data_IF_393789002692
#
_entry.id   IF_393789002692
#
_cell.length_a   1.000
_cell.length_b   1.000
_cell.length_c   1.000
_cell.angle_alpha   90.00
_cell.angle_beta   90.00
_cell.angle_gamma   90.00
#
_symmetry.space_group_name_H-M   'P 1'
#
loop_
_entity.id
_entity.type
_entity.pdbx_description
1 polymer ?
#
# COMPACT_ATOMS: atom_id res chain seq x y z
N UNK A 1 10.12 13.31 29.66
CA UNK A 1 10.38 11.91 30.46
C UNK A 1 10.30 11.36 29.42
N UNK A 2 11.12 10.36 29.09
CA UNK A 2 11.65 9.52 28.33
C UNK A 2 11.31 7.71 28.86
N UNK A 3 10.02 7.71 28.78
CA UNK A 3 10.02 6.29 29.34
C UNK A 3 10.81 5.19 27.93
N UNK A 4 11.77 5.22 28.99
CA UNK A 4 12.73 3.98 28.58
C UNK A 4 11.86 2.38 28.58
N UNK A 5 11.55 2.03 27.58
CA UNK A 5 10.92 0.36 27.61
C UNK A 5 12.14 -0.33 27.93
N UNK A 6 11.50 -1.48 28.80
CA UNK A 6 12.72 -2.57 28.72
C UNK A 6 12.61 -3.27 27.68
N UNK A 7 14.21 -2.99 27.59
CA UNK A 7 14.97 -3.88 26.32
C UNK A 7 14.46 -4.96 25.53
N UNK A 8 13.27 -5.36 25.17
CA UNK A 8 12.67 -7.03 24.58
C UNK A 8 14.01 -7.62 23.98
N UNK A 9 14.07 -8.58 24.00
CA UNK A 9 15.23 -9.33 23.67
C UNK A 9 14.92 -9.45 22.12
N UNK A 10 15.34 -9.73 21.09
CA UNK A 10 14.91 -9.85 19.95
C UNK A 10 16.27 -10.86 19.33
N UNK A 11 17.05 -10.98 20.26
CA UNK A 11 18.33 -12.31 19.74
C UNK A 11 17.89 -12.95 19.27
N UNK A 12 16.68 -13.97 19.42
CA UNK A 12 16.01 -15.29 18.72
C UNK A 12 15.54 -14.69 17.33
N UNK A 13 14.98 -13.52 16.92
CA UNK A 13 14.84 -12.91 15.85
C UNK A 13 15.90 -12.96 14.97
N UNK A 14 16.91 -12.83 15.52
CA UNK A 14 18.70 -11.98 14.48
C UNK A 14 19.45 -13.75 14.39
N UNK A 15 18.82 -14.39 15.04
CA UNK A 15 20.47 -15.66 14.77
C UNK A 15 20.83 -16.04 13.52
N UNK A 16 20.22 -15.19 12.07
CA UNK A 16 20.64 -15.70 11.09
C UNK A 16 21.08 -14.40 10.63
N UNK A 17 21.19 -13.32 11.28
CA UNK A 17 21.96 -11.76 11.03
C UNK A 17 23.32 -11.47 10.52
N UNK A 18 23.42 -12.30 9.55
CA UNK A 18 24.95 -12.00 8.58
C UNK A 18 25.31 -10.66 8.72
N UNK A 19 24.22 -9.86 8.10
CA UNK A 19 24.63 -8.42 7.74
C UNK A 19 24.33 -7.67 9.23
N UNK A 20 24.64 -7.95 10.28
CA UNK A 20 24.72 -7.09 11.19
C UNK A 20 23.57 -5.92 10.95
N UNK A 21 21.88 -6.42 10.75
CA UNK A 21 21.15 -5.08 10.92
C UNK A 21 20.37 -4.55 11.69
N UNK A 22 20.22 -5.79 12.99
CA UNK A 22 20.13 -5.85 14.00
C UNK A 22 19.82 -4.52 14.58
N UNK A 23 20.55 -3.65 14.90
CA UNK A 23 20.06 -2.33 16.05
C UNK A 23 19.43 -1.24 14.54
N UNK A 24 19.59 -1.40 13.25
CA UNK A 24 18.91 -0.53 12.48
C UNK A 24 17.73 -1.20 12.36
N UNK A 25 17.35 -1.87 12.46
CA UNK A 25 15.76 -2.87 12.27
C UNK A 25 14.97 -2.13 13.56
N UNK A 26 15.72 -2.64 14.74
CA UNK A 26 15.37 -1.96 15.99
C UNK A 26 14.92 -0.66 15.85
N UNK A 27 15.98 -0.03 15.67
CA UNK A 27 15.31 1.96 15.63
C UNK A 27 15.07 2.18 14.71
N UNK A 28 14.58 1.57 13.98
CA UNK A 28 13.80 1.78 12.82
C UNK A 28 12.05 1.96 13.38
N UNK A 29 12.30 0.42 13.73
CA UNK A 29 10.68 0.04 14.38
C UNK A 29 9.90 1.26 15.37
N UNK A 30 11.07 1.52 16.30
CA UNK A 30 10.78 2.26 17.20
C UNK A 30 11.04 3.92 16.55
N UNK A 31 11.24 4.19 15.77
CA UNK A 31 11.24 5.49 14.99
C UNK A 31 9.59 5.32 14.59
N UNK A 32 9.16 4.45 13.48
CA UNK A 32 7.50 4.34 13.22
C UNK A 32 6.49 4.23 14.13
N UNK A 33 7.30 3.60 15.55
CA UNK A 33 6.13 3.37 16.43
C UNK A 33 5.78 4.83 17.20
N UNK A 34 7.01 5.56 17.38
CA UNK A 34 6.93 6.86 17.86
C UNK A 34 6.31 8.24 17.29
N UNK A 35 6.08 8.07 15.61
CA UNK A 35 5.96 8.68 14.90
C UNK A 35 4.00 9.24 14.36
N UNK A 36 3.95 7.63 14.78
CA UNK A 36 2.52 7.23 14.43
C UNK A 36 1.51 7.44 15.56
N UNK A 37 2.27 8.24 16.51
CA UNK A 37 1.57 9.11 17.96
C UNK A 37 1.56 10.08 18.03
N UNK A 38 1.86 10.72 16.78
CA UNK A 38 1.61 12.51 16.72
C UNK A 38 -0.20 12.87 16.79
N UNK A 39 -0.72 13.07 17.41
CA UNK A 39 -2.13 13.31 17.55
C UNK A 39 -2.19 14.79 16.31
N UNK A 40 -3.51 14.06 15.31
CA UNK A 40 -3.86 14.60 14.07
C UNK A 40 -3.35 14.56 12.95
N UNK A 41 -2.22 13.77 13.06
CA UNK A 41 -1.13 13.68 11.69
C UNK A 41 -1.55 12.23 10.80
N UNK A 42 -1.54 12.93 9.46
CA UNK A 42 -2.07 12.06 8.55
C UNK A 42 -1.36 10.74 8.55
N UNK A 43 -1.49 9.56 7.48
CA UNK A 43 -0.48 8.59 7.77
C UNK A 43 1.11 8.97 7.22
N UNK A 44 1.77 7.95 7.57
CA UNK A 44 3.44 8.24 7.54
C UNK A 44 3.70 7.37 6.36
N UNK A 45 4.23 7.93 5.64
CA UNK A 45 5.34 7.13 4.63
C UNK A 45 6.67 7.17 4.73
N UNK A 46 7.02 6.03 4.93
CA UNK A 46 8.99 5.59 5.00
C UNK A 46 9.28 4.96 3.59
N UNK A 47 10.87 5.20 3.17
CA UNK A 47 11.08 4.33 1.95
C UNK A 47 12.29 3.45 2.92
N UNK A 48 12.53 2.81 2.12
CA UNK A 48 13.90 1.54 2.49
C UNK A 48 14.20 1.53 1.26
N UNK A 49 15.39 2.47 0.64
CA UNK A 49 16.12 3.11 -0.06
C UNK A 49 17.37 2.38 -0.58
N UNK A 50 17.53 1.27 -1.52
CA UNK A 50 18.77 0.44 -1.52
C UNK A 50 18.69 0.01 -2.88
N UNK A 51 19.92 -0.19 -3.48
CA UNK A 51 20.22 -1.30 -4.86
C UNK A 51 19.70 -2.89 -4.81
N UNK A 52 19.66 -3.31 -5.43
CA UNK A 52 19.12 -4.83 -5.59
C UNK A 52 20.57 -5.68 -4.93
N UNK A 53 19.70 -6.94 -3.75
CA UNK A 53 20.82 -7.67 -3.55
C UNK A 53 21.35 -7.07 -2.39
N UNK A 54 20.88 -5.93 -1.61
CA UNK A 54 21.81 -5.56 -0.90
C UNK A 54 21.51 -6.12 0.50
N UNK A 55 19.31 -6.47 0.56
CA UNK A 55 19.05 -6.84 1.75
C UNK A 55 17.75 -6.57 2.24
N UNK A 56 16.88 -5.51 1.36
CA UNK A 56 15.96 -4.93 1.73
C UNK A 56 14.82 -5.96 2.24
N UNK A 57 14.55 -6.87 1.27
CA UNK A 57 13.63 -7.98 1.59
C UNK A 57 13.79 -8.62 3.15
N UNK A 58 14.81 -8.51 2.99
CA UNK A 58 15.39 -9.44 4.66
C UNK A 58 15.30 -8.27 5.61
N UNK A 59 15.61 -7.25 5.49
CA UNK A 59 15.00 -6.57 6.70
C UNK A 59 13.83 -6.02 6.81
N UNK A 60 13.20 -5.86 5.87
CA UNK A 60 11.63 -5.81 6.24
C UNK A 60 11.40 -7.19 6.52
N UNK A 61 11.35 -8.25 6.14
CA UNK A 61 11.06 -9.73 7.21
C UNK A 61 11.31 -9.36 8.53
N UNK A 62 13.04 -9.04 9.25
CA UNK A 62 13.08 -8.72 10.27
C UNK A 62 12.19 -7.58 11.14
N UNK A 63 11.86 -6.62 10.41
CA UNK A 63 11.45 -5.17 10.86
C UNK A 63 10.06 -5.81 10.89
N UNK A 64 9.06 -6.67 9.85
CA UNK A 64 8.04 -7.38 10.66
C UNK A 64 7.82 -8.13 11.76
N UNK A 65 9.09 -9.08 12.34
CA UNK A 65 8.84 -9.79 13.00
C UNK A 65 9.23 -8.95 14.66
N UNK A 66 10.17 -8.50 14.65
CA UNK A 66 10.23 -7.29 15.84
C UNK A 66 8.78 -6.67 15.97
N UNK A 67 7.81 -5.86 15.33
CA UNK A 67 7.17 -5.47 15.21
C UNK A 67 5.83 -5.73 16.25
N UNK A 68 5.57 -7.46 14.87
CA UNK A 68 5.14 -8.15 15.54
C UNK A 68 5.15 -9.07 17.20
N UNK A 69 6.49 -8.68 17.44
CA UNK A 69 7.18 -9.18 18.83
C UNK A 69 6.17 -8.13 19.31
N UNK A 70 6.09 -6.67 19.61
CA UNK A 70 5.67 -5.63 20.04
C UNK A 70 3.87 -5.50 19.92
N UNK A 71 3.79 -6.24 19.61
CA UNK A 71 2.32 -6.35 19.33
C UNK A 71 1.54 -5.66 18.42
N UNK A 72 2.50 -4.71 17.23
CA UNK A 72 2.01 -4.15 16.26
C UNK A 72 1.67 -4.98 15.55
N UNK A 73 0.16 -4.32 14.72
CA UNK A 73 -0.11 -4.83 13.59
C UNK A 73 0.36 -4.50 12.53
N UNK A 74 1.07 -5.47 11.64
CA UNK A 74 1.55 -5.24 10.30
C UNK A 74 1.50 -6.59 9.68
N UNK A 75 1.40 -5.81 8.06
CA UNK A 75 1.39 -6.49 7.07
C UNK A 75 2.38 -6.37 5.77
N UNK A 76 3.41 -7.24 5.40
CA UNK A 76 3.61 -7.13 4.34
C UNK A 76 3.36 -7.88 3.20
N UNK A 77 2.99 -7.14 1.77
CA UNK A 77 3.19 -7.55 1.03
C UNK A 77 4.23 -7.33 -0.17
N UNK A 78 4.72 -8.15 -0.71
CA UNK A 78 5.29 -8.95 -1.34
C UNK A 78 4.60 -8.39 -3.25
N UNK A 79 4.79 -7.00 -3.45
CA UNK A 79 3.88 -7.10 -4.95
C UNK A 79 4.34 -7.35 -5.85
N UNK A 80 5.64 -7.80 -6.30
CA UNK A 80 5.97 -8.59 -7.88
C UNK A 80 5.56 -9.91 -7.45
N UNK A 81 5.15 -10.59 -6.36
CA UNK A 81 4.37 -11.79 -6.54
C UNK A 81 2.68 -11.34 -6.74
N UNK A 82 2.77 -10.52 -6.98
CA UNK A 82 0.89 -10.40 -7.02
C UNK A 82 0.92 -9.28 -8.37
N UNK A 83 1.57 -8.56 -8.86
CA UNK A 83 1.58 -8.18 -10.50
C UNK A 83 0.88 -8.76 -11.60
N UNK A 84 0.77 -10.25 -11.57
CA UNK A 84 -0.38 -10.99 -12.02
C UNK A 84 -1.70 -10.61 -12.05
N UNK A 85 -1.99 -9.92 -10.66
CA UNK A 85 -3.57 -8.88 -10.91
C UNK A 85 -3.43 -8.05 -11.43
N UNK A 86 -4.51 -7.89 -12.16
CA UNK A 86 -4.53 -6.06 -12.71
C UNK A 86 -4.47 -5.20 -11.89
N UNK A 87 -5.20 -5.19 -10.63
CA UNK A 87 -5.15 -4.08 -9.81
C UNK A 87 -5.19 -4.45 -8.49
N UNK A 88 -3.66 -3.77 -8.27
CA UNK A 88 -3.48 -3.73 -6.94
C UNK A 88 -4.07 -3.68 -5.69
N UNK A 89 -5.23 -2.74 -5.67
CA UNK A 89 -6.28 -2.45 -4.43
C UNK A 89 -6.88 -3.91 -3.68
N UNK A 90 -7.22 -4.78 -5.02
CA UNK A 90 -7.52 -6.20 -4.50
C UNK A 90 -6.35 -7.09 -2.92
N UNK A 91 -5.24 -7.32 -3.55
CA UNK A 91 -4.27 -8.10 -2.89
C UNK A 91 -4.25 -6.74 -1.42
N UNK A 92 -4.62 -5.75 -1.84
CA UNK A 92 -4.12 -4.73 -0.84
C UNK A 92 -5.68 -5.03 0.47
N UNK A 93 -6.63 -4.89 -0.26
CA UNK A 93 -7.90 -4.81 0.40
C UNK A 93 -7.85 -6.29 1.07
N UNK A 94 -7.41 -7.46 0.40
CA UNK A 94 -7.45 -8.80 1.16
C UNK A 94 -6.80 -8.59 2.37
N UNK A 95 -5.57 -8.22 2.70
CA UNK A 95 -4.51 -7.94 3.56
C UNK A 95 -4.88 -7.29 4.44
N UNK A 96 -5.69 -6.17 3.98
CA UNK A 96 -6.40 -5.56 5.37
C UNK A 96 -7.69 -5.95 5.94
N UNK A 97 -8.37 -6.68 5.28
CA UNK A 97 -9.42 -6.92 5.69
C UNK A 97 -8.64 -8.53 6.72
N UNK A 98 -7.89 -9.11 6.25
CA UNK A 98 -6.68 -10.61 7.17
C UNK A 98 -6.29 -10.31 8.18
N UNK A 99 -6.07 -8.99 8.33
CA UNK A 99 -5.27 -8.04 9.60
C UNK A 99 -6.63 -7.51 10.20
N UNK A 100 -7.71 -6.81 9.73
CA UNK A 100 -9.06 -6.65 10.54
C UNK A 100 -9.81 -8.00 11.34
N UNK A 101 -9.60 -9.04 10.69
CA UNK A 101 -10.72 -10.08 10.99
C UNK A 101 -10.22 -10.67 12.39
N UNK A 102 -8.17 -10.78 12.63
CA UNK A 102 -7.94 -11.10 13.90
C UNK A 102 -8.60 -10.39 15.14
N UNK A 103 -9.41 -9.61 14.79
CA UNK A 103 -10.39 -9.23 16.09
C UNK A 103 -11.96 -9.70 15.92
N UNK A 104 -12.42 -10.23 15.37
CA UNK A 104 -13.46 -11.41 14.70
C UNK A 104 -14.56 -10.06 14.07
N UNK A 105 -14.21 -8.92 13.65
CA UNK A 105 -15.09 -8.27 12.70
C UNK A 105 -14.18 -8.60 11.26
N UNK A 106 -14.90 -8.34 10.11
CA UNK A 106 -14.50 -8.05 9.00
C UNK A 106 -14.65 -6.99 8.34
N UNK A 107 -14.17 -6.65 7.06
CA UNK A 107 -14.68 -5.67 6.15
C UNK A 107 -15.93 -6.10 5.81
N UNK A 108 -17.26 -4.88 5.54
CA UNK A 108 -18.21 -5.15 5.00
C UNK A 108 -18.04 -5.56 3.26
N UNK A 109 -18.83 -6.88 2.80
CA UNK A 109 -18.49 -7.79 1.90
C UNK A 109 -18.61 -6.45 0.66
N UNK A 110 -20.00 -5.91 0.60
CA UNK A 110 -20.40 -4.80 0.19
C UNK A 110 -18.83 -3.89 -0.51
N UNK A 111 -18.21 -3.21 0.48
CA UNK A 111 -17.30 -2.37 0.49
C UNK A 111 -16.27 -3.16 -0.54
N UNK A 112 -15.65 -4.46 0.20
CA UNK A 112 -14.92 -5.08 -1.09
C UNK A 112 -15.26 -5.47 -2.56
N UNK A 113 -16.24 -5.68 -2.92
CA UNK A 113 -17.36 -6.10 -3.99
C UNK A 113 -17.08 -4.48 -4.59
N UNK A 114 -17.67 -3.47 -4.25
CA UNK A 114 -17.95 -2.98 -5.02
C UNK A 114 -16.37 -1.98 -5.31
N UNK A 115 -15.62 -1.48 -4.79
CA UNK A 115 -14.14 -1.58 -4.72
C UNK A 115 -13.16 -2.35 -5.51
N UNK A 116 -13.82 -3.77 -5.56
CA UNK A 116 -12.79 -4.76 -6.69
C UNK A 116 -13.64 -4.72 -8.08
N UNK A 117 -14.72 -4.58 -7.98
CA UNK A 117 -15.27 -4.65 -9.48
C UNK A 117 -15.42 -3.63 -9.86
N UNK A 118 -15.60 -1.93 -9.74
CA UNK A 118 -15.15 -0.54 -10.21
C UNK A 118 -13.54 -0.54 -10.39
N UNK A 119 -12.58 -1.40 -9.83
CA UNK A 119 -11.26 -0.94 -9.90
C UNK A 119 -10.82 -1.83 -11.20
N UNK A 120 -11.51 -3.02 -11.69
CA UNK A 120 -10.98 -3.60 -12.41
C UNK A 120 -11.76 -3.01 -13.88
N UNK A 121 -12.57 -2.53 -13.50
CA UNK A 121 -13.94 -1.25 -14.66
C UNK A 121 -12.98 -0.32 -15.24
N UNK A 122 -12.80 0.60 -13.68
CA UNK A 122 -12.14 2.05 -14.47
C UNK A 122 -10.70 1.42 -14.61
N UNK A 123 -9.81 1.09 -14.06
CA UNK A 123 -8.38 1.38 -14.77
C UNK A 123 -8.69 0.80 -16.00
N UNK A 124 -9.39 -0.15 -16.83
CA UNK A 124 -9.05 -0.24 -17.87
C UNK A 124 -9.94 0.67 -18.65
N UNK A 125 -10.99 1.81 -18.06
CA UNK A 125 -11.20 2.69 -19.17
C UNK A 125 -10.10 4.02 -18.81
N UNK A 126 -9.53 4.31 -17.51
CA UNK A 126 -8.34 5.31 -17.50
C UNK A 126 -7.23 4.97 -18.37
N UNK A 127 -6.73 3.90 -18.45
CA UNK A 127 -5.43 3.58 -19.35
C UNK A 127 -5.88 3.62 -20.49
N UNK A 128 -6.99 3.15 -21.45
CA UNK A 128 -7.02 2.94 -22.32
C UNK A 128 -7.43 4.78 -22.81
N UNK A 129 -8.22 5.50 -21.57
CA UNK A 129 -8.05 7.43 -22.27
C UNK A 129 -6.89 7.67 -22.25
N UNK A 130 -5.60 7.31 -21.68
CA UNK A 130 -4.05 7.36 -21.74
C UNK A 130 -3.41 7.09 -22.82
N UNK A 131 -3.73 5.88 -23.48
CA UNK A 131 -3.05 5.33 -24.55
C UNK A 131 -3.79 5.90 -25.92
N UNK A 132 -5.29 6.45 -25.90
CA UNK A 132 -6.08 7.16 -26.86
C UNK A 132 -5.07 8.57 -27.50
N UNK A 133 -4.42 9.19 -27.03
CA UNK A 133 -4.16 10.22 -27.89
C UNK A 133 -3.34 9.21 -29.04
N UNK A 134 -3.06 8.16 -29.32
CA UNK A 134 -2.54 7.69 -30.28
C UNK A 134 -3.25 6.46 -30.76
N UNK A 135 -4.71 6.61 -30.83
CA UNK A 135 -5.34 5.11 -31.24
C UNK A 135 -7.16 6.17 -31.95
N UNK A 136 -7.41 5.90 -33.11
CA UNK A 136 -8.62 6.67 -34.22
C UNK A 136 -10.21 7.03 -33.18
N UNK A 137 -11.09 7.28 -33.81
CA UNK A 137 -12.16 8.04 -33.81
C UNK A 137 -13.12 6.94 -33.04
N UNK A 138 -13.05 5.69 -33.32
CA UNK A 138 -14.38 5.05 -33.69
C UNK A 138 -14.52 4.44 -32.12
N UNK A 139 -13.70 4.85 -31.20
CA UNK A 139 -13.73 4.21 -29.89
C UNK A 139 -14.23 5.53 -29.26
N UNK A 140 -14.33 6.71 -29.20
CA UNK A 140 -14.83 7.94 -28.53
C UNK A 140 -16.23 7.56 -28.19
N UNK A 141 -17.02 6.78 -29.57
CA UNK A 141 -18.63 6.81 -29.58
C UNK A 141 -19.05 6.17 -28.53
N UNK A 142 -18.24 5.02 -28.42
CA UNK A 142 -18.41 3.97 -27.62
C UNK A 142 -18.18 4.28 -26.14
N UNK A 143 -17.04 5.17 -26.04
CA UNK A 143 -16.87 5.68 -24.64
C UNK A 143 -17.82 7.26 -24.25
N UNK A 144 -18.85 7.71 -25.20
CA UNK A 144 -20.07 8.72 -25.18
C UNK A 144 -20.95 8.60 -24.75
N UNK A 145 -21.48 6.75 -25.41
CA UNK A 145 -22.47 6.46 -25.29
C UNK A 145 -22.55 5.62 -23.56
N UNK A 146 -21.45 5.42 -23.29
CA UNK A 146 -21.46 5.21 -21.85
C UNK A 146 -21.17 5.53 -20.79
N UNK A 147 -20.65 7.03 -21.47
CA UNK A 147 -20.68 8.36 -20.26
C UNK A 147 -22.00 8.97 -20.31
N UNK A 148 -22.89 9.02 -21.75
CA UNK A 148 -24.54 9.59 -21.37
C UNK A 148 -25.26 8.51 -21.02
N UNK A 149 -24.93 7.57 -20.73
CA UNK A 149 -26.07 6.38 -19.90
C UNK A 149 -26.02 6.69 -18.46
N UNK A 150 -25.36 7.94 -17.79
CA UNK A 150 -25.42 7.64 -16.08
C UNK A 150 -24.10 6.24 -15.21
N UNK A 151 -24.45 5.25 -16.13
CA UNK A 151 -24.21 3.91 -15.32
C UNK A 151 -22.85 4.35 -14.83
N UNK A 152 -21.97 5.12 -15.47
CA UNK A 152 -20.47 5.50 -15.09
C UNK A 152 -20.44 6.30 -13.78
N UNK A 153 -21.75 7.61 -13.97
CA UNK A 153 -21.63 8.26 -12.83
C UNK A 153 -21.60 7.26 -11.54
N UNK A 154 -22.43 6.70 -12.13
CA UNK A 154 -23.28 5.73 -10.48
C UNK A 154 -21.73 5.24 -9.48
N UNK A 155 -21.82 4.54 -10.55
CA UNK A 155 -20.39 3.64 -10.67
C UNK A 155 -19.15 4.30 -9.93
N UNK A 156 -19.17 5.21 -10.96
CA UNK A 156 -17.95 6.65 -10.00
C UNK A 156 -18.15 7.20 -8.52
N UNK A 157 -19.44 7.16 -7.90
CA UNK A 157 -19.91 7.42 -7.06
C UNK A 157 -20.19 6.53 -6.08
N UNK A 158 -20.47 5.59 -6.43
CA UNK A 158 -20.56 4.26 -5.57
C UNK A 158 -18.92 3.92 -5.06
N UNK A 159 -17.76 4.00 -5.98
CA UNK A 159 -16.70 3.72 -5.43
C UNK A 159 -16.04 5.10 -4.40
N UNK A 160 -16.63 6.48 -4.92
CA UNK A 160 -15.95 7.41 -4.15
C UNK A 160 -16.54 7.06 -2.47
N UNK A 161 -17.93 6.63 -2.55
CA UNK A 161 -19.00 6.59 -1.04
C UNK A 161 -18.00 5.42 -0.11
N UNK A 162 -17.66 4.04 -0.98
CA UNK A 162 -16.97 2.92 -0.85
C UNK A 162 -15.40 3.20 0.05
N UNK A 163 -14.64 4.24 -0.94
CA UNK A 163 -13.47 4.19 -0.23
C UNK A 163 -13.50 5.45 0.97
N UNK A 164 -14.62 6.30 0.85
CA UNK A 164 -14.97 7.44 2.16
C UNK A 164 -15.10 6.26 3.46
N UNK A 165 -16.27 5.40 2.96
CA UNK A 165 -16.66 4.66 4.39
C UNK A 165 -15.16 3.72 4.48
N UNK A 166 -14.53 3.28 3.75
CA UNK A 166 -13.57 2.15 4.51
C UNK A 166 -12.51 3.03 5.46
N UNK A 167 -11.95 4.39 4.48
CA UNK A 167 -11.06 5.00 5.44
C UNK A 167 -11.75 5.50 6.74
N UNK A 168 -13.17 5.35 6.98
CA UNK A 168 -13.86 5.92 8.16
C UNK A 168 -13.61 4.60 9.13
N UNK A 169 -13.87 3.13 8.55
CA UNK A 169 -13.68 2.43 9.07
C UNK A 169 -12.28 1.87 10.02
N UNK A 170 -11.07 2.20 9.08
CA UNK A 170 -9.88 2.09 9.12
C UNK A 170 -9.20 3.43 10.69
N UNK A 171 -9.60 4.40 9.93
CA UNK A 171 -9.39 5.17 11.06
C UNK A 171 -9.80 4.99 12.46
N UNK A 172 -11.25 4.11 12.72
CA UNK A 172 -12.04 4.33 13.98
C UNK A 172 -11.05 3.18 14.44
N UNK A 173 -10.62 1.63 13.45
CA UNK A 173 -9.91 0.82 13.86
C UNK A 173 -8.65 1.38 14.63
N UNK A 174 -7.99 2.01 13.84
CA UNK A 174 -6.35 2.08 13.94
C UNK A 174 -6.08 2.98 15.77
N UNK A 175 -7.27 3.98 15.77
CA UNK A 175 -7.50 4.68 16.93
C UNK A 175 -8.30 4.03 18.19
N UNK A 176 -8.86 3.01 17.90
CA UNK A 176 -9.20 1.63 18.55
C UNK A 176 -7.96 1.15 19.44
N UNK A 177 -7.07 0.83 18.10
CA UNK A 177 -5.71 -0.46 18.63
C UNK A 177 -4.84 0.38 19.24
N UNK A 178 -4.66 2.12 19.39
CA UNK A 178 -3.52 2.60 20.54
C UNK A 178 -2.46 2.21 20.01
N UNK A 179 -1.95 1.99 19.02
CA UNK A 179 -0.85 1.28 18.12
C UNK A 179 -0.76 1.38 16.37
N UNK A 180 0.41 1.92 15.78
CA UNK A 180 -0.14 2.25 14.63
C UNK A 180 -0.32 0.85 13.82
N UNK A 181 -1.01 0.48 13.01
CA UNK A 181 -1.00 -0.10 11.85
C UNK A 181 -0.23 -0.12 10.52
N UNK A 182 0.34 -1.09 10.27
CA UNK A 182 1.93 -0.85 9.56
C UNK A 182 1.51 -1.34 8.26
N UNK A 183 1.93 -1.33 6.83
CA UNK A 183 2.10 -1.86 5.70
C UNK A 183 2.60 -1.67 5.06
N UNK A 184 3.95 -3.20 4.88
CA UNK A 184 5.35 -2.54 4.60
C UNK A 184 5.37 -3.49 2.64
N UNK A 185 5.21 -2.55 2.08
CA UNK A 185 5.13 -2.76 0.87
C UNK A 185 6.67 -3.20 -0.07
N UNK A 186 7.22 -4.57 -0.38
CA UNK A 186 8.25 -4.95 -1.08
C UNK A 186 8.38 -5.10 -2.37
N UNK A 187 9.77 -5.35 -3.16
CA UNK A 187 9.62 -5.76 -3.78
C UNK A 187 8.98 -4.66 -5.35
N UNK A 188 8.47 -3.78 -5.13
CA UNK A 188 7.78 -2.59 -5.91
C UNK A 188 8.27 -2.47 -7.57
N UNK A 189 10.09 -1.90 -7.16
CA UNK A 189 10.84 -1.95 -7.92
C UNK A 189 11.03 -3.52 -9.35
N UNK A 190 10.78 -4.29 -8.63
CA UNK A 190 10.39 -5.62 -9.87
C UNK A 190 9.28 -5.71 -10.60
N UNK A 191 8.18 -4.74 -10.22
CA UNK A 191 7.12 -4.87 -10.95
C UNK A 191 7.03 -4.70 -12.43
N UNK A 192 5.99 -5.00 -13.09
CA UNK A 192 5.78 -4.55 -14.37
C UNK A 192 5.10 -2.94 -13.87
N UNK A 193 6.04 -2.01 -15.38
CA UNK A 193 5.61 -0.41 -14.99
C UNK A 193 4.34 -0.18 -14.68
N UNK A 194 3.63 -0.63 -15.69
CA UNK A 194 2.19 -0.32 -15.28
C UNK A 194 1.80 -0.67 -13.73
N UNK A 195 1.95 -1.52 -13.61
CA UNK A 195 1.84 -2.22 -12.23
C UNK A 195 2.17 -1.36 -11.14
N UNK A 196 3.58 -1.45 -11.40
CA UNK A 196 4.16 -0.22 -10.06
C UNK A 196 3.83 1.04 -9.93
N UNK A 197 3.20 1.62 -11.16
CA UNK A 197 2.61 2.96 -11.27
C UNK A 197 0.97 2.77 -10.32
N UNK A 198 0.19 2.10 -11.34
CA UNK A 198 -0.90 1.75 -10.54
C UNK A 198 -1.27 1.57 -8.87
N UNK A 199 0.26 0.69 -8.21
CA UNK A 199 0.19 0.27 -7.34
C UNK A 199 0.33 1.58 -6.19
N UNK A 200 1.30 2.45 -6.80
CA UNK A 200 1.62 3.75 -5.80
C UNK A 200 0.55 4.90 -5.76
N UNK A 201 -0.43 4.78 -7.02
CA UNK A 201 -1.99 5.18 -7.28
C UNK A 201 -2.85 5.18 -6.18
N UNK A 202 -3.06 3.48 -5.92
CA UNK A 202 -3.97 3.05 -5.04
C UNK A 202 -3.20 3.33 -3.69
N UNK A 203 -2.08 3.13 -3.56
CA UNK A 203 -1.31 3.48 -2.03
C UNK A 203 -1.41 5.10 -1.36
N UNK A 204 -1.92 6.17 -2.45
CA UNK A 204 -1.82 7.72 -2.36
C UNK A 204 -3.38 7.73 -1.92
N UNK A 205 -4.14 7.07 -1.99
CA UNK A 205 -5.61 7.00 -1.58
C UNK A 205 -5.89 6.79 -0.18
N UNK A 206 -4.59 5.67 0.50
CA UNK A 206 -4.80 5.42 1.91
C UNK A 206 -3.95 6.08 2.56
N UNK A 207 -2.70 7.75 1.88
CA UNK A 207 -1.99 8.19 2.70
C UNK A 207 -2.40 8.85 3.62
N UNK A 208 -3.64 9.55 3.59
CA UNK A 208 -4.56 10.46 4.89
C UNK A 208 -5.41 9.51 5.71
N UNK A 209 -4.92 8.15 5.95
CA UNK A 209 -5.67 7.14 6.91
C UNK A 209 -4.85 7.59 8.24
N UNK A 210 -5.59 8.38 8.98
CA UNK A 210 -4.56 8.34 10.32
C UNK A 210 -4.40 7.12 11.04
N UNK A 211 -3.43 7.10 11.43
CA UNK A 211 -2.66 5.90 12.64
C UNK A 211 -2.27 4.30 11.65
N UNK A 212 -2.14 4.79 10.62
CA UNK A 212 -1.57 3.54 9.49
C UNK A 212 -0.28 4.27 8.80
N UNK A 213 0.89 3.54 8.91
CA UNK A 213 2.27 4.11 8.50
C UNK A 213 2.26 2.49 7.39
N UNK A 214 2.84 3.40 6.25
CA UNK A 214 3.16 2.91 4.80
C UNK A 214 4.81 2.82 5.03
N UNK A 215 5.50 1.67 4.75
CA UNK A 215 6.79 1.24 4.12
C UNK A 215 6.88 0.58 3.13
N UNK A 216 8.14 1.48 2.16
CA UNK A 216 8.16 1.07 0.86
C UNK A 216 9.65 0.67 0.88
N UNK A 217 9.91 -0.81 0.50
CA UNK A 217 11.03 -1.39 -0.04
C UNK A 217 11.73 -0.97 -1.18
N UNK A 218 12.32 -0.46 -2.10
CA UNK A 218 12.12 -0.45 -3.20
C UNK A 218 13.81 0.21 -3.72
N UNK A 219 14.21 0.22 -4.80
CA UNK A 219 15.36 0.57 -5.72
C UNK A 219 14.73 2.04 -6.47
N UNK A 220 15.03 3.09 -6.22
CA UNK A 220 14.80 4.19 -6.48
C UNK A 220 14.97 4.34 -8.22
N UNK A 221 16.21 3.64 -8.38
CA UNK A 221 16.38 4.09 -9.78
C UNK A 221 15.82 2.97 -11.28
N UNK A 222 15.88 2.08 -9.98
CA UNK A 222 14.71 1.22 -10.97
C UNK A 222 13.21 1.31 -11.62
N UNK A 223 12.77 2.26 -9.88
CA UNK A 223 11.08 2.42 -10.29
C UNK A 223 11.27 3.98 -10.95
N UNK A 224 12.21 5.06 -11.10
CA UNK A 224 12.06 5.51 -11.75
C UNK A 224 12.28 5.42 -13.07
N UNK A 225 13.14 4.62 -13.41
CA UNK A 225 13.24 3.62 -15.13
C UNK A 225 11.64 3.23 -15.40
N UNK A 226 11.17 2.63 -14.54
CA UNK A 226 9.35 2.20 -14.85
C UNK A 226 8.77 3.37 -14.98
N UNK A 227 8.64 4.45 -14.07
CA UNK A 227 7.83 5.61 -14.11
C UNK A 227 7.96 6.04 -15.60
N UNK A 228 9.37 6.68 -16.07
CA UNK A 228 10.31 6.76 -17.34
C UNK A 228 9.56 5.89 -18.88
N UNK A 229 9.48 4.87 -18.36
CA UNK A 229 9.14 3.90 -19.73
C UNK A 229 7.57 4.29 -19.99
N UNK A 230 6.63 4.36 -19.04
CA UNK A 230 5.19 4.72 -19.05
C UNK A 230 4.87 6.27 -19.71
N UNK A 231 5.53 7.00 -19.15
CA UNK A 231 4.97 8.40 -19.14
C UNK A 231 6.04 9.00 -20.21
N UNK A 232 7.18 8.51 -20.71
CA UNK A 232 8.47 9.26 -21.36
C UNK A 232 9.34 9.95 -20.53
N UNK A 233 10.50 10.27 -21.21
CA UNK A 233 11.64 11.40 -20.75
C UNK A 233 10.74 12.47 -20.73
N UNK A 234 10.73 13.62 -20.00
CA UNK A 234 10.90 14.72 -20.07
C UNK A 234 12.19 15.43 -20.32
N UNK A 235 12.22 15.66 -21.42
CA UNK A 235 13.41 16.46 -21.78
C UNK A 235 13.46 17.66 -21.82
#
# INVERSE_FOLDING_TARGET
>A
MKVVKPQENYDDIFTDDKLNIKSSVVDFAHLIEQDAYIEGGVSKVYSIAAEFGIGKTFFCEKLEQVLKTDNIKVAKLNIWELDFYDNPLVPLLAKLNELYKRKGKALPVRIINSMGDLASKSLISLCEIGVRKTIGSETVDVIKDKFSSGYLYDDFKMYEDSLKELKQILIKWARKNKKPIIIIIDELDRCRPDYAVKTLEVLKHFFDVSGFVFVLALDEKQLESSVKCLFGTNN
#
